data_IF_146679794217
#
_entry.id   IF_146679794217
#
_cell.length_a   1.000
_cell.length_b   1.000
_cell.length_c   1.000
_cell.angle_alpha   90.00
_cell.angle_beta   90.00
_cell.angle_gamma   90.00
#
_symmetry.space_group_name_H-M   'P 1'
#
loop_
_entity.id
_entity.type
_entity.pdbx_description
1 polymer ?
#
# COMPACT_ATOMS: atom_id res chain seq x y z
N UNK A 1 3.21 -2.15 30.60
CA UNK A 1 2.47 -2.72 29.50
C UNK A 1 3.26 -3.10 28.17
N UNK A 2 3.15 -4.48 27.67
CA UNK A 2 3.61 -4.46 26.24
C UNK A 2 3.42 -3.16 25.46
N UNK A 3 4.23 -2.59 24.16
CA UNK A 3 3.15 -2.10 23.32
C UNK A 3 2.60 -3.03 22.37
N UNK A 4 2.21 -4.19 22.36
CA UNK A 4 1.92 -5.24 21.64
C UNK A 4 0.41 -5.18 21.65
N UNK A 5 -0.31 -4.89 22.23
CA UNK A 5 -1.11 -5.41 22.69
C UNK A 5 -2.77 -4.22 22.60
N UNK A 6 -2.27 -3.02 21.98
CA UNK A 6 -3.04 -1.86 21.32
C UNK A 6 -3.68 -2.36 19.93
N UNK A 7 -4.91 -3.29 19.54
CA UNK A 7 -6.00 -3.76 18.63
C UNK A 7 -5.78 -2.64 17.51
N UNK A 8 -5.45 -1.66 17.77
CA UNK A 8 -5.48 -0.36 16.73
C UNK A 8 -4.08 0.05 16.17
N UNK A 9 -3.37 -1.08 16.59
CA UNK A 9 -1.62 -1.18 15.90
C UNK A 9 -1.98 -2.33 15.26
N UNK A 10 -2.16 -3.15 15.17
CA UNK A 10 -2.42 -4.73 14.65
C UNK A 10 -3.23 -4.12 13.49
N UNK A 11 -4.42 -3.23 13.43
CA UNK A 11 -5.24 -2.98 12.13
C UNK A 11 -3.48 -1.73 11.69
N UNK A 12 -3.26 -1.11 12.32
CA UNK A 12 -2.33 -0.37 11.55
C UNK A 12 -1.28 -1.23 10.64
N UNK A 13 -0.98 -1.93 10.81
CA UNK A 13 -0.06 -3.05 10.31
C UNK A 13 -0.57 -3.54 9.61
N UNK A 14 -1.74 -3.97 9.51
CA UNK A 14 -2.53 -4.78 8.80
C UNK A 14 -2.91 -4.33 7.21
N UNK A 15 -3.14 -3.24 7.60
CA UNK A 15 -3.15 -2.31 6.77
C UNK A 15 -2.10 -2.05 5.73
N UNK A 16 -0.83 -1.56 6.60
CA UNK A 16 0.60 -1.07 5.53
C UNK A 16 0.68 -2.18 4.72
N UNK A 17 0.31 -3.60 5.28
CA UNK A 17 0.63 -4.89 4.45
C UNK A 17 -0.47 -4.99 3.77
N UNK A 18 -1.60 -4.52 3.65
CA UNK A 18 -2.74 -4.75 2.04
C UNK A 18 -2.17 -3.58 1.26
N UNK A 19 -1.71 -2.56 1.66
CA UNK A 19 -1.20 -1.98 0.42
C UNK A 19 -0.05 -2.09 -0.05
N UNK A 20 0.99 -2.51 0.04
CA UNK A 20 2.09 -3.48 0.17
C UNK A 20 1.71 -4.57 -1.14
N UNK A 21 0.73 -5.42 -0.85
CA UNK A 21 0.53 -6.55 -1.25
C UNK A 21 -0.55 -6.02 -2.76
N UNK A 22 -1.29 -5.08 -2.49
CA UNK A 22 -2.16 -4.49 -3.68
C UNK A 22 -0.86 -3.85 -4.46
N UNK A 23 -0.33 -3.11 -4.09
CA UNK A 23 0.55 -2.68 -5.02
C UNK A 23 1.72 -3.46 -5.92
N UNK A 24 1.80 -4.43 -5.05
CA UNK A 24 2.65 -5.71 -5.99
C UNK A 24 2.25 -6.82 -6.43
N UNK A 25 0.97 -6.54 -6.42
CA UNK A 25 -0.08 -7.40 -7.60
C UNK A 25 -0.27 -6.99 -8.91
N UNK A 26 -0.83 -5.90 -8.55
CA UNK A 26 -0.50 -4.59 -9.75
C UNK A 26 -0.30 -4.62 -10.42
N UNK A 27 1.57 -4.24 -9.88
CA UNK A 27 2.67 -4.52 -10.54
C UNK A 27 3.06 -5.75 -11.34
N UNK A 28 2.64 -7.04 -11.25
CA UNK A 28 2.88 -8.25 -11.41
C UNK A 28 1.69 -8.43 -12.91
N UNK A 29 0.65 -7.38 -12.60
CA UNK A 29 -0.73 -7.07 -13.89
C UNK A 29 -0.28 -6.51 -14.88
N UNK A 30 0.97 -5.74 -14.45
CA UNK A 30 1.03 -4.84 -15.39
C UNK A 30 2.27 -5.44 -16.30
N UNK A 31 3.11 -6.12 -15.77
CA UNK A 31 3.97 -6.99 -16.36
C UNK A 31 3.47 -8.27 -17.71
N UNK A 32 3.28 -7.81 -19.10
CA UNK A 32 2.89 -8.17 -19.50
C UNK A 32 1.74 -7.44 -20.47
N UNK A 33 1.78 -6.24 -20.14
CA UNK A 33 0.29 -5.28 -20.73
C UNK A 33 0.84 -3.83 -21.60
N UNK A 34 0.77 -3.99 -22.63
CA UNK A 34 0.75 -2.68 -23.43
C UNK A 34 0.72 -1.19 -22.30
N UNK A 35 2.31 -0.51 -22.26
CA UNK A 35 2.01 0.44 -21.73
C UNK A 35 1.02 1.68 -22.14
N UNK A 36 0.59 1.52 -23.07
CA UNK A 36 0.00 3.28 -23.82
C UNK A 36 -1.62 2.96 -23.57
N UNK A 37 -1.97 2.02 -23.54
CA UNK A 37 -3.66 2.07 -22.73
C UNK A 37 -4.61 1.99 -22.05
N UNK A 38 -5.60 2.66 -21.47
CA UNK A 38 -6.09 3.62 -20.46
C UNK A 38 -6.10 2.34 -19.45
N UNK A 39 -6.51 1.33 -19.99
CA UNK A 39 -6.01 0.34 -18.88
C UNK A 39 -4.87 -0.04 -17.67
N UNK A 40 -3.70 0.38 -18.59
CA UNK A 40 -2.55 0.47 -18.56
C UNK A 40 -1.98 1.36 -17.00
N UNK A 41 -2.74 3.01 -17.81
CA UNK A 41 -2.83 3.93 -16.85
C UNK A 41 -3.20 3.96 -15.84
N UNK A 42 -5.13 3.69 -16.13
CA UNK A 42 -5.66 3.40 -14.49
C UNK A 42 -4.59 1.76 -13.53
N UNK A 43 -3.98 1.14 -13.87
CA UNK A 43 -3.30 0.30 -13.20
C UNK A 43 -2.75 0.52 -12.21
N UNK A 44 -1.77 1.99 -12.96
CA UNK A 44 -0.89 2.85 -12.57
C UNK A 44 -0.89 3.52 -11.76
N UNK A 45 -2.28 3.89 -11.78
CA UNK A 45 -2.57 5.33 -11.09
C UNK A 45 -2.77 4.32 -9.58
N UNK A 46 -3.58 3.30 -9.18
CA UNK A 46 -4.11 2.64 -8.64
C UNK A 46 -3.04 2.16 -7.59
N UNK A 47 -1.98 1.78 -8.76
CA UNK A 47 -0.24 1.71 -7.62
C UNK A 47 -0.07 2.90 -7.07
N UNK A 48 0.27 3.70 -7.83
CA UNK A 48 0.57 5.19 -6.63
C UNK A 48 -0.35 5.27 -5.59
N UNK A 49 -1.52 5.00 -5.83
CA UNK A 49 -2.53 5.27 -4.62
C UNK A 49 -2.14 4.40 -3.68
N UNK A 50 -1.51 3.32 -3.91
CA UNK A 50 -1.19 2.42 -2.73
C UNK A 50 -0.48 2.86 -2.23
N UNK A 51 0.75 3.25 -2.99
CA UNK A 51 2.06 3.28 -2.08
C UNK A 51 2.30 4.84 -1.49
N UNK A 52 0.89 5.51 -1.58
CA UNK A 52 1.10 7.08 -0.81
C UNK A 52 0.43 6.52 0.06
N UNK A 53 -0.94 6.38 -0.13
CA UNK A 53 -0.99 5.46 1.17
C UNK A 53 -0.68 4.79 2.34
N UNK A 54 0.53 4.23 1.96
CA UNK A 54 1.31 3.02 2.73
C UNK A 54 2.21 4.53 3.15
N UNK A 55 2.73 5.43 2.81
CA UNK A 55 3.88 6.21 2.64
C UNK A 55 3.27 6.87 4.06
N UNK A 56 1.84 7.49 3.41
CA UNK A 56 1.34 8.60 4.48
C UNK A 56 1.28 7.58 6.05
N UNK A 57 0.84 6.11 6.08
CA UNK A 57 0.49 5.80 7.26
C UNK A 57 1.74 5.84 7.80
N UNK A 58 2.55 4.76 7.20
CA UNK A 58 4.21 4.26 7.63
C UNK A 58 4.70 5.97 8.08
N UNK A 59 4.38 6.93 7.63
CA UNK A 59 5.31 8.26 8.29
C UNK A 59 4.43 8.41 9.69
N UNK A 60 3.19 8.66 9.95
CA UNK A 60 2.50 8.51 11.19
C UNK A 60 2.64 7.78 11.81
N UNK A 61 2.81 6.45 11.72
CA UNK A 61 3.52 5.69 12.73
C UNK A 61 5.01 5.86 13.08
N UNK A 62 5.86 6.20 12.38
CA UNK A 62 6.96 6.74 12.84
C UNK A 62 7.33 7.67 13.44
N UNK A 63 6.52 8.70 13.73
CA UNK A 63 6.01 10.16 14.32
C UNK A 63 5.52 9.86 15.61
N UNK A 64 4.54 8.80 15.85
CA UNK A 64 4.09 8.50 17.13
C UNK A 64 4.98 7.28 17.89
N UNK A 65 5.83 6.78 17.63
CA UNK A 65 6.53 6.05 18.00
C UNK A 65 7.80 6.84 18.13
#
# INVERSE_FOLDING_TARGET
MSKADNPEWEDIEHALISFRSISSMLCIVLEGQERKTDQYSAIEGVIQLADFQERKLSNLVCQTH
#
